data_IF_176392321204
#
_entry.id   IF_176392321204
#
_cell.length_a   1.000
_cell.length_b   1.000
_cell.length_c   1.000
_cell.angle_alpha   90.00
_cell.angle_beta   90.00
_cell.angle_gamma   90.00
#
_symmetry.space_group_name_H-M   'P 1'
#
loop_
_entity.id
_entity.type
_entity.pdbx_description
1 polymer ?
#
# COMPACT_ATOMS: atom_id res chain seq x y z
N UNK A 1 -6.89 -12.86 -22.55
CA UNK A 1 -6.38 -13.26 -20.85
C UNK A 1 -5.93 -14.62 -19.87
N UNK A 2 -6.50 -15.66 -20.44
CA UNK A 2 -6.31 -16.81 -19.85
C UNK A 2 -5.13 -17.73 -20.02
N UNK A 3 -4.23 -17.25 -21.66
CA UNK A 3 -3.12 -17.61 -21.96
C UNK A 3 -1.66 -16.87 -20.98
N UNK A 4 -2.02 -15.84 -20.38
CA UNK A 4 -0.85 -14.82 -19.96
C UNK A 4 -1.37 -15.29 -18.65
N UNK A 5 -1.67 -15.63 -17.70
CA UNK A 5 -2.30 -16.48 -16.63
C UNK A 5 -1.35 -17.82 -16.75
N UNK A 6 -1.41 -18.62 -17.19
CA UNK A 6 -0.99 -20.31 -17.61
C UNK A 6 0.31 -19.90 -17.43
N UNK A 7 1.17 -19.26 -18.03
CA UNK A 7 2.21 -18.70 -18.33
C UNK A 7 2.86 -18.45 -16.95
N UNK A 8 2.61 -17.82 -16.17
CA UNK A 8 2.99 -17.00 -15.23
C UNK A 8 2.72 -17.94 -13.83
N UNK A 9 1.53 -18.73 -13.69
CA UNK A 9 1.38 -19.70 -12.64
C UNK A 9 2.37 -20.62 -12.95
N UNK A 10 2.70 -21.37 -14.05
CA UNK A 10 2.90 -22.71 -14.03
C UNK A 10 4.89 -22.70 -13.72
N UNK A 11 5.57 -21.59 -13.33
CA UNK A 11 6.41 -21.99 -13.13
C UNK A 11 6.59 -21.65 -11.52
N UNK A 12 5.77 -21.16 -11.00
CA UNK A 12 5.10 -21.20 -9.24
C UNK A 12 4.13 -22.63 -9.04
N UNK A 13 3.71 -23.50 -10.08
CA UNK A 13 3.05 -24.78 -9.58
C UNK A 13 4.80 -25.60 -10.68
N UNK A 14 5.39 -25.74 -11.16
CA UNK A 14 6.61 -26.31 -11.04
C UNK A 14 7.66 -25.59 -9.61
N UNK A 15 7.59 -25.29 -9.16
CA UNK A 15 8.07 -24.94 -8.07
C UNK A 15 7.58 -25.57 -6.65
N UNK A 16 6.36 -25.16 -6.59
CA UNK A 16 5.40 -26.01 -5.71
C UNK A 16 5.81 -27.33 -5.70
N UNK A 17 5.88 -28.01 -7.12
CA UNK A 17 5.76 -29.59 -7.21
C UNK A 17 7.05 -29.97 -7.15
N UNK A 18 8.02 -29.51 -7.20
CA UNK A 18 9.63 -29.86 -6.88
C UNK A 18 9.89 -29.62 -5.39
N UNK A 19 9.33 -28.26 -4.66
CA UNK A 19 9.46 -28.39 -3.10
C UNK A 19 8.69 -29.42 -2.41
N UNK A 20 7.57 -30.00 -2.85
CA UNK A 20 6.67 -31.15 -2.59
C UNK A 20 7.51 -32.51 -2.56
N UNK A 21 8.43 -32.77 -4.18
CA UNK A 21 9.39 -33.91 -4.45
C UNK A 21 10.40 -34.09 -3.67
N UNK A 22 10.98 -32.61 -3.00
CA UNK A 22 12.38 -32.59 -2.75
C UNK A 22 11.52 -33.42 -0.92
N UNK A 23 10.82 -33.01 -0.52
CA UNK A 23 10.24 -33.00 0.77
C UNK A 23 9.85 -34.46 0.68
N UNK A 24 9.02 -34.27 0.56
CA UNK A 24 8.74 -36.11 0.08
C UNK A 24 10.39 -37.31 -0.13
N UNK A 25 11.46 -36.64 -0.49
CA UNK A 25 12.45 -37.25 -0.50
C UNK A 25 13.54 -37.18 0.59
N UNK A 26 13.36 -36.45 1.29
CA UNK A 26 13.78 -36.08 2.70
C UNK A 26 13.11 -36.93 3.62
N UNK A 27 11.55 -36.90 3.71
CA UNK A 27 11.02 -37.88 4.60
C UNK A 27 11.18 -39.34 3.92
N UNK A 28 11.38 -39.96 2.82
CA UNK A 28 11.77 -41.42 2.52
C UNK A 28 13.10 -41.58 2.85
N UNK A 29 14.18 -40.96 3.25
CA UNK A 29 15.48 -40.49 3.18
C UNK A 29 15.65 -41.01 4.74
N UNK A 30 14.65 -40.61 5.49
CA UNK A 30 14.93 -40.54 7.18
C UNK A 30 14.54 -41.86 7.37
N UNK A 31 13.90 -42.71 6.86
CA UNK A 31 13.47 -44.11 6.91
C UNK A 31 14.80 -44.67 6.95
N UNK A 32 15.83 -44.81 6.31
CA UNK A 32 16.80 -45.50 6.17
C UNK A 32 17.62 -44.96 7.12
N UNK A 33 17.99 -45.11 8.07
CA UNK A 33 19.17 -45.41 9.14
C UNK A 33 20.06 -44.17 9.15
N UNK A 34 20.49 -43.83 10.52
CA UNK A 34 21.46 -43.50 10.98
C UNK A 34 22.56 -42.19 10.54
N UNK A 35 21.63 -41.11 9.54
CA UNK A 35 22.73 -40.49 8.72
C UNK A 35 22.08 -39.21 9.37
N UNK A 36 20.94 -38.51 10.56
CA UNK A 36 20.04 -37.33 11.03
C UNK A 36 20.39 -36.45 10.68
N UNK A 37 22.02 -36.40 10.94
CA UNK A 37 22.72 -34.94 11.18
C UNK A 37 23.25 -33.97 10.17
N UNK A 38 23.57 -34.74 9.07
CA UNK A 38 24.37 -33.88 7.31
C UNK A 38 22.82 -33.77 6.56
N UNK A 39 22.11 -35.04 6.90
CA UNK A 39 20.59 -34.59 5.70
C UNK A 39 19.49 -33.62 5.65
N UNK A 40 19.92 -33.31 7.30
CA UNK A 40 18.50 -31.91 7.59
C UNK A 40 19.37 -30.47 7.28
N UNK A 41 20.83 -30.67 6.96
CA UNK A 41 21.17 -29.36 6.97
C UNK A 41 21.90 -29.33 5.52
N UNK A 42 21.59 -30.82 4.78
CA UNK A 42 21.81 -30.26 2.92
C UNK A 42 20.57 -30.16 2.57
N UNK A 43 19.15 -30.43 3.23
CA UNK A 43 18.25 -30.06 2.61
C UNK A 43 17.88 -28.61 2.82
N UNK A 44 18.31 -28.00 4.08
CA UNK A 44 17.73 -26.68 4.15
C UNK A 44 18.34 -25.88 3.05
N UNK A 45 20.00 -26.11 2.27
CA UNK A 45 20.89 -24.94 1.71
C UNK A 45 20.33 -25.63 0.62
N UNK A 46 19.99 -27.16 -0.02
CA UNK A 46 19.03 -27.23 -1.31
C UNK A 46 17.59 -25.75 -1.64
N UNK A 47 16.83 -25.89 -0.45
CA UNK A 47 15.63 -25.13 -0.34
C UNK A 47 15.82 -23.70 -0.45
N UNK A 48 17.45 -23.16 0.58
CA UNK A 48 17.39 -22.00 0.21
C UNK A 48 17.86 -21.34 -1.23
N UNK A 49 19.12 -22.76 -1.85
CA UNK A 49 19.52 -22.62 -3.46
C UNK A 49 18.26 -22.46 -4.15
N UNK A 50 17.20 -23.31 -3.96
CA UNK A 50 16.43 -23.36 -4.89
C UNK A 50 15.42 -22.04 -4.80
N UNK A 51 15.09 -21.38 -3.11
CA UNK A 51 14.10 -20.93 -2.86
C UNK A 51 15.28 -18.73 -4.00
N UNK A 52 16.46 -19.34 -3.65
CA UNK A 52 17.22 -17.49 -4.01
C UNK A 52 17.03 -17.94 -5.46
N UNK A 53 17.01 -19.23 -6.22
CA UNK A 53 16.98 -19.05 -7.70
C UNK A 53 16.21 -18.25 -8.01
N UNK A 54 14.86 -19.23 -7.63
CA UNK A 54 13.80 -18.86 -8.11
C UNK A 54 13.12 -16.68 -8.22
N UNK A 55 13.56 -16.36 -6.97
CA UNK A 55 13.81 -14.64 -6.78
C UNK A 55 14.76 -14.45 -8.01
N UNK A 56 15.97 -14.84 -8.21
CA UNK A 56 17.00 -14.16 -8.95
C UNK A 56 16.23 -15.00 -10.69
N UNK A 57 15.42 -15.55 -11.11
CA UNK A 57 15.04 -15.97 -12.15
C UNK A 57 14.30 -14.77 -11.99
N UNK A 58 13.03 -15.06 -11.37
CA UNK A 58 11.79 -13.87 -11.26
C UNK A 58 12.11 -12.37 -11.73
N UNK A 59 13.37 -11.88 -10.56
CA UNK A 59 14.23 -10.47 -10.46
C UNK A 59 14.59 -10.21 -12.01
N UNK A 60 15.03 -11.57 -12.90
CA UNK A 60 15.66 -11.10 -14.06
C UNK A 60 14.18 -11.17 -15.23
N UNK A 61 13.48 -11.80 -14.77
CA UNK A 61 12.50 -11.85 -16.15
C UNK A 61 11.61 -10.52 -15.87
N UNK A 62 11.73 -10.03 -14.51
CA UNK A 62 10.75 -8.34 -14.29
C UNK A 62 12.19 -7.38 -14.89
N UNK A 63 13.34 -7.66 -14.57
CA UNK A 63 14.45 -6.71 -15.54
C UNK A 63 14.19 -6.69 -17.11
N UNK A 64 13.94 -7.67 -17.10
CA UNK A 64 13.78 -7.90 -18.96
C UNK A 64 12.53 -7.40 -19.72
N UNK A 65 11.51 -7.14 -18.89
CA UNK A 65 10.51 -6.13 -19.58
C UNK A 65 9.53 -6.73 -19.89
N UNK A 66 9.40 -8.23 -19.54
CA UNK A 66 8.41 -9.33 -19.33
C UNK A 66 6.77 -8.29 -18.88
N UNK A 67 5.89 -8.21 -19.44
CA UNK A 67 5.15 -8.17 -18.69
C UNK A 67 4.02 -8.61 -17.63
N UNK A 68 4.64 -8.46 -16.54
CA UNK A 68 4.18 -8.41 -15.44
C UNK A 68 2.64 -8.20 -14.77
N UNK A 69 1.74 -8.80 -14.78
CA UNK A 69 0.53 -8.66 -14.53
C UNK A 69 0.69 -7.98 -13.12
N UNK A 70 0.94 -6.88 -12.30
CA UNK A 70 1.01 -6.17 -11.15
C UNK A 70 -0.61 -6.11 -10.98
N UNK A 71 -1.36 -6.40 -10.06
CA UNK A 71 -2.24 -6.64 -9.79
C UNK A 71 -2.17 -4.74 -9.02
N UNK A 72 -2.91 -3.96 -9.24
CA UNK A 72 -3.80 -2.68 -8.74
C UNK A 72 -3.79 -2.78 -7.34
N UNK A 73 -3.55 -2.25 -6.47
CA UNK A 73 -4.00 -2.59 -4.84
C UNK A 73 -5.47 -1.19 -5.29
N UNK A 74 -6.33 -2.27 -4.87
CA UNK A 74 -7.65 -1.72 -5.37
C UNK A 74 -7.79 -0.64 -4.23
N UNK A 75 -7.91 -0.52 -3.02
CA UNK A 75 -7.74 0.86 -2.21
C UNK A 75 -7.24 1.76 -2.89
N UNK A 76 -5.93 1.96 -3.36
CA UNK A 76 -5.72 3.11 -4.90
C UNK A 76 -6.45 3.60 -5.40
N UNK A 77 -6.95 2.68 -6.31
CA UNK A 77 -7.70 3.02 -7.56
C UNK A 77 -9.10 3.18 -6.82
N UNK A 78 -9.75 3.11 -6.13
CA UNK A 78 -10.89 3.46 -5.19
C UNK A 78 -10.89 4.85 -4.62
N UNK A 79 -9.78 5.34 -4.41
CA UNK A 79 -9.33 7.05 -4.10
C UNK A 79 -9.67 7.66 -5.36
N UNK A 80 -9.80 7.65 -6.52
CA UNK A 80 -9.89 8.45 -7.68
C UNK A 80 -11.52 8.16 -7.70
N UNK A 81 -12.13 6.92 -7.97
CA UNK A 81 -13.25 6.70 -7.67
C UNK A 81 -14.68 7.21 -6.58
N UNK A 82 -13.70 7.15 -5.60
CA UNK A 82 -14.64 7.96 -4.42
C UNK A 82 -14.52 9.43 -4.39
N UNK A 83 -13.50 10.54 -5.13
CA UNK A 83 -13.45 11.87 -5.38
C UNK A 83 -14.45 11.44 -6.08
N UNK A 84 -14.16 11.32 -7.62
CA UNK A 84 -15.36 11.20 -8.88
C UNK A 84 -16.71 11.47 -8.32
N UNK A 85 -17.21 10.28 -7.74
CA UNK A 85 -18.46 10.06 -6.90
C UNK A 85 -18.99 11.64 -6.18
N UNK A 86 -17.44 11.86 -4.77
CA UNK A 86 -18.00 12.99 -4.33
C UNK A 86 -18.32 14.30 -4.85
N UNK A 87 -17.53 14.41 -6.19
CA UNK A 87 -17.56 15.94 -7.23
C UNK A 87 -18.79 15.64 -7.66
N UNK A 88 -19.42 14.60 -8.16
CA UNK A 88 -20.80 14.27 -9.15
C UNK A 88 -21.37 14.67 -7.90
N UNK A 89 -21.46 14.67 -6.46
CA UNK A 89 -22.54 14.38 -5.68
C UNK A 89 -22.68 15.70 -4.95
N UNK A 90 -21.68 16.75 -5.52
CA UNK A 90 -21.38 17.99 -4.78
C UNK A 90 -21.21 18.15 -3.56
N UNK A 91 -20.34 16.88 -2.64
CA UNK A 91 -19.92 16.73 -1.91
C UNK A 91 -18.12 17.01 -1.44
N UNK A 92 -17.98 17.70 -0.30
CA UNK A 92 -16.36 17.40 0.16
C UNK A 92 -15.87 15.66 0.12
N UNK A 93 -14.70 15.99 0.06
CA UNK A 93 -13.88 14.90 0.27
C UNK A 93 -13.75 14.79 2.10
N UNK A 94 -13.89 14.07 2.92
CA UNK A 94 -13.51 13.95 4.13
C UNK A 94 -12.14 13.43 4.30
N UNK A 95 -11.14 13.33 4.55
CA UNK A 95 -9.61 12.76 4.82
C UNK A 95 -9.08 12.73 6.11
N UNK A 96 -8.70 11.98 6.66
CA UNK A 96 -8.30 11.72 8.21
C UNK A 96 -6.76 10.83 7.84
N UNK A 97 -5.61 11.63 8.01
CA UNK A 97 -4.18 11.14 7.79
C UNK A 97 -4.27 10.20 8.82
N UNK A 98 -4.42 10.46 9.94
CA UNK A 98 -4.10 9.60 11.02
C UNK A 98 -4.39 10.09 12.44
N UNK A 99 -4.73 9.53 14.08
CA UNK A 99 -4.78 9.91 15.23
C UNK A 99 -3.68 10.17 15.94
N UNK A 100 -2.84 9.58 15.47
CA UNK A 100 -1.43 9.77 16.14
C UNK A 100 -0.16 10.82 15.72
N UNK A 101 0.90 11.69 16.23
CA UNK A 101 1.66 11.90 15.73
C UNK A 101 2.51 11.56 14.79
N UNK A 102 3.29 12.68 14.33
CA UNK A 102 4.26 12.33 13.24
C UNK A 102 5.10 10.99 13.20
N UNK A 103 5.50 10.67 14.55
CA UNK A 103 6.48 9.75 15.26
C UNK A 103 5.85 8.58 14.65
N UNK A 104 4.82 8.27 15.07
CA UNK A 104 4.28 7.04 14.45
C UNK A 104 3.79 6.35 13.07
N UNK A 105 4.26 5.56 12.36
CA UNK A 105 4.56 5.26 10.89
C UNK A 105 3.28 5.37 9.94
N UNK A 106 1.86 5.24 11.09
CA UNK A 106 0.76 4.76 10.25
C UNK A 106 0.45 6.26 9.87
N UNK A 107 0.99 7.43 10.64
CA UNK A 107 0.73 8.73 10.71
C UNK A 107 1.52 9.25 9.40
N UNK A 108 2.39 9.18 9.59
CA UNK A 108 3.24 9.47 8.24
C UNK A 108 2.69 8.58 6.57
N UNK A 109 2.69 7.10 6.83
CA UNK A 109 2.01 6.93 5.67
C UNK A 109 0.53 7.33 5.37
N UNK A 110 -0.18 7.78 6.04
CA UNK A 110 -1.45 8.35 5.83
C UNK A 110 -1.16 9.80 5.04
N UNK A 111 -0.13 10.59 5.71
CA UNK A 111 0.20 11.81 5.24
C UNK A 111 0.21 11.69 3.89
N UNK A 112 1.32 10.75 3.51
CA UNK A 112 2.32 10.03 2.36
C UNK A 112 0.56 10.19 1.24
N UNK A 113 -0.37 9.05 1.61
CA UNK A 113 -1.69 9.06 0.86
C UNK A 113 -2.26 10.09 0.65
N UNK A 114 -2.60 11.17 1.64
CA UNK A 114 -3.02 12.77 1.47
C UNK A 114 -2.69 13.47 0.48
N UNK A 115 -0.97 13.55 -0.23
CA UNK A 115 -0.69 14.03 -1.38
C UNK A 115 -1.51 13.51 -2.87
N UNK A 116 -1.51 12.25 -2.46
CA UNK A 116 -2.31 11.40 -3.63
C UNK A 116 -3.87 12.04 -3.46
N UNK A 117 -4.42 12.01 -2.60
CA UNK A 117 -6.33 12.21 -2.48
C UNK A 117 -5.94 13.94 -2.73
N UNK A 118 -5.27 14.61 -2.31
CA UNK A 118 -5.20 16.22 -2.71
C UNK A 118 -5.01 16.43 -4.04
N UNK A 119 -3.84 16.03 -4.76
CA UNK A 119 -3.92 15.92 -6.17
C UNK A 119 -5.22 15.38 -7.11
N UNK A 120 -6.04 14.79 -6.73
CA UNK A 120 -7.16 14.06 -7.55
C UNK A 120 -8.32 15.23 -7.20
N UNK A 121 -8.55 15.44 -5.63
CA UNK A 121 -9.39 16.59 -5.48
C UNK A 121 -8.82 17.95 -6.12
N UNK A 122 -7.94 18.55 -5.94
CA UNK A 122 -7.60 19.41 -6.67
C UNK A 122 -7.59 19.24 -8.59
N UNK A 123 -7.75 18.13 -9.00
CA UNK A 123 -7.77 17.64 -10.26
C UNK A 123 -9.37 18.46 -10.83
N UNK A 124 -10.39 17.35 -10.01
CA UNK A 124 -11.84 17.67 -10.04
C UNK A 124 -12.46 18.66 -8.99
N UNK A 125 -11.09 19.73 -8.84
CA UNK A 125 -11.84 20.81 -8.01
C UNK A 125 -12.48 20.86 -7.15
N UNK A 126 -12.47 19.41 -6.31
CA UNK A 126 -13.26 18.93 -5.37
C UNK A 126 -13.21 19.46 -4.01
N UNK A 127 -13.74 20.39 -3.04
CA UNK A 127 -13.36 20.70 -1.66
C UNK A 127 -13.09 19.40 -0.68
N UNK A 128 -11.91 19.60 -0.64
CA UNK A 128 -10.87 18.42 0.41
C UNK A 128 -11.12 19.28 2.11
N UNK A 129 -11.58 18.47 2.70
CA UNK A 129 -11.24 18.66 4.61
C UNK A 129 -10.03 17.37 5.02
N UNK A 130 -9.31 17.82 5.91
CA UNK A 130 -8.21 17.23 6.40
C UNK A 130 -8.44 18.08 8.29
N UNK A 131 -8.91 17.16 8.57
CA UNK A 131 -9.11 17.54 10.20
C UNK A 131 -8.11 16.71 10.77
N UNK A 132 -7.05 17.26 11.83
CA UNK A 132 -5.93 16.80 12.47
C UNK A 132 -6.05 17.30 13.94
N UNK A 133 -4.97 15.94 14.59
CA UNK A 133 -4.79 16.26 16.06
C UNK A 133 -3.57 16.94 16.27
N UNK A 134 -2.84 17.47 15.94
CA UNK A 134 -1.42 17.78 16.23
C UNK A 134 -0.95 18.45 15.50
N UNK A 135 -0.10 19.10 15.82
CA UNK A 135 -0.08 20.79 15.27
C UNK A 135 1.49 20.31 14.23
N UNK A 136 2.12 19.55 14.86
CA UNK A 136 3.08 18.66 13.67
C UNK A 136 2.49 18.64 12.74
N UNK A 137 1.61 17.06 12.87
CA UNK A 137 0.65 16.88 11.43
C UNK A 137 -0.32 17.79 10.76
N UNK A 138 -0.67 19.09 11.21
CA UNK A 138 -0.91 20.09 10.78
C UNK A 138 -0.11 20.77 9.70
N UNK A 139 0.87 21.06 10.02
CA UNK A 139 2.23 21.56 9.29
C UNK A 139 2.38 20.61 8.19
N UNK A 140 2.78 19.64 8.28
CA UNK A 140 3.05 18.87 7.18
C UNK A 140 1.95 18.39 6.67
N UNK A 141 0.73 17.98 6.85
CA UNK A 141 -0.56 17.74 6.16
C UNK A 141 -0.67 19.06 5.58
N UNK A 142 -0.51 20.25 5.58
CA UNK A 142 -0.69 21.55 4.85
C UNK A 142 0.01 21.66 3.98
N UNK A 143 1.65 21.54 4.20
CA UNK A 143 2.72 21.37 2.74
C UNK A 143 2.08 20.36 1.88
N UNK A 144 2.02 19.45 2.29
CA UNK A 144 2.02 17.75 1.26
C UNK A 144 0.44 18.59 0.54
N UNK A 145 -0.28 19.22 1.00
CA UNK A 145 -1.34 19.68 0.29
C UNK A 145 -1.23 20.82 -0.93
N UNK A 146 -0.60 21.75 -0.20
CA UNK A 146 -0.18 23.32 -0.90
C UNK A 146 0.69 22.73 -2.08
N UNK A 147 1.94 21.92 -2.07
CA UNK A 147 2.48 20.97 -3.08
C UNK A 147 1.56 20.44 -4.19
N UNK A 148 0.90 19.05 -3.73
CA UNK A 148 -0.28 18.66 -4.17
C UNK A 148 -0.67 20.13 -5.18
N UNK A 149 -1.81 20.64 -4.59
CA UNK A 149 -2.09 21.54 -5.59
C UNK A 149 -1.28 22.38 -6.29
N UNK A 150 -0.04 22.86 -5.89
CA UNK A 150 0.88 23.35 -6.87
C UNK A 150 1.03 22.51 -8.15
N UNK A 151 1.27 21.27 -7.70
CA UNK A 151 1.97 20.21 -9.17
C UNK A 151 0.88 20.56 -9.78
N UNK A 152 -0.60 20.30 -9.50
CA UNK A 152 -1.72 20.36 -10.28
C UNK A 152 -1.99 21.61 -10.94
N UNK A 153 -1.30 22.38 -10.94
CA UNK A 153 -1.37 24.13 -11.04
C UNK A 153 -2.84 24.28 -10.73
N UNK A 154 -3.09 24.57 -9.09
CA UNK A 154 -4.45 24.99 -8.81
C UNK A 154 -3.53 25.93 -7.25
N UNK A 155 -2.84 26.30 -7.65
CA UNK A 155 -1.84 27.11 -6.58
C UNK A 155 -3.39 28.08 -5.96
N UNK A 156 -3.84 29.08 -6.85
CA UNK A 156 -4.74 30.02 -6.56
C UNK A 156 -5.89 29.20 -5.58
N UNK A 157 -6.42 28.40 -5.81
CA UNK A 157 -7.38 27.10 -5.12
C UNK A 157 -7.03 26.66 -4.00
N UNK A 158 -5.99 26.86 -3.27
CA UNK A 158 -5.21 26.23 -2.08
C UNK A 158 -5.92 26.93 -0.76
N UNK A 159 -6.95 26.68 -0.58
CA UNK A 159 -7.10 27.22 1.06
C UNK A 159 -6.26 26.42 2.26
N UNK A 160 -5.25 27.65 3.28
CA UNK A 160 -4.62 26.74 4.54
C UNK A 160 -5.55 25.92 5.17
N UNK A 161 -6.94 26.42 5.46
CA UNK A 161 -8.03 25.97 5.95
C UNK A 161 -8.55 24.53 5.74
N UNK A 162 -8.06 24.12 4.41
CA UNK A 162 -8.38 22.95 4.08
C UNK A 162 -7.89 21.64 5.15
N UNK A 163 -6.77 21.92 5.84
CA UNK A 163 -6.24 21.29 6.69
C UNK A 163 -6.42 22.29 7.63
N UNK A 164 -7.02 21.29 8.90
CA UNK A 164 -7.63 22.08 9.92
C UNK A 164 -7.18 21.46 11.60
N UNK A 165 -6.62 22.21 12.19
CA UNK A 165 -6.29 21.57 13.68
C UNK A 165 -7.52 21.85 14.61
N UNK A 166 -7.89 20.69 14.87
CA UNK A 166 -9.46 20.78 15.34
C UNK A 166 -9.31 20.22 17.09
N UNK A 167 -8.86 19.19 17.76
CA UNK A 167 -8.80 19.43 19.13
C UNK A 167 -7.69 18.37 19.25
N UNK A 168 -6.75 18.67 20.20
CA UNK A 168 -5.36 17.46 21.01
C UNK A 168 -6.69 16.41 21.25
N UNK A 169 -7.64 16.62 22.58
CA UNK A 169 -8.28 15.37 23.12
C UNK A 169 -8.87 14.51 21.82
N UNK A 170 -8.61 12.88 22.22
CA UNK A 170 -9.11 12.53 21.73
C UNK A 170 -10.50 12.05 21.02
N UNK A 171 -11.39 11.97 22.26
CA UNK A 171 -12.88 12.11 21.90
C UNK A 171 -13.28 13.33 21.49
N UNK A 172 -12.44 15.00 21.87
CA UNK A 172 -13.03 15.84 21.25
C UNK A 172 -12.97 15.64 19.37
N UNK A 173 -11.58 15.53 19.25
CA UNK A 173 -11.12 15.40 17.81
C UNK A 173 -12.25 14.28 17.33
N UNK A 174 -12.71 13.03 17.92
CA UNK A 174 -13.56 12.71 17.28
C UNK A 174 -15.11 12.84 17.25
N UNK A 175 -15.28 13.20 18.11
CA UNK A 175 -16.83 14.24 18.39
C UNK A 175 -17.21 15.33 17.03
N UNK A 176 -15.85 16.14 17.14
CA UNK A 176 -15.74 17.23 15.73
C UNK A 176 -15.56 16.42 14.26
N UNK A 177 -14.95 15.39 14.15
CA UNK A 177 -15.23 14.55 12.88
C UNK A 177 -16.21 14.11 12.60
N UNK A 178 -17.22 13.72 13.77
CA UNK A 178 -18.68 12.81 13.52
C UNK A 178 -19.24 14.07 13.39
N UNK A 179 -19.51 15.36 13.81
CA UNK A 179 -20.24 16.67 13.50
C UNK A 179 -19.99 17.03 12.13
N UNK A 180 -18.59 16.45 11.72
CA UNK A 180 -18.21 17.25 10.08
C UNK A 180 -19.02 15.92 9.00
N UNK A 181 -18.98 15.40 9.78
CA UNK A 181 -20.15 13.69 8.54
C UNK A 181 -21.29 14.03 8.95
N UNK A 182 -22.42 14.53 10.06
CA UNK A 182 -23.25 14.51 9.87
C UNK A 182 -23.67 15.87 9.26
N UNK A 183 -22.91 17.00 8.84
CA UNK A 183 -23.87 18.05 7.98
C UNK A 183 -22.76 18.35 6.67
#
# INVERSE_FOLDING_TARGET
MIKQKTIQILPIILFTVMMILILNLSAYAQDLGDSVFLYSRTTVIILLAVFSSAVLLYTKWARAGKKLFIRKIAGVDAVEDAVGRATEMGKPVLFIPGIADVEDIETIAGIAILGRVARVTAQYETPLRVPVRYPMVLAASQEVVEQAYIEMGKADSYDKDTVRYVAGEQFAFTATVNGMMMR
#
